data_IF_333517020958
#
_entry.id   IF_333517020958
#
_cell.length_a   1.000
_cell.length_b   1.000
_cell.length_c   1.000
_cell.angle_alpha   90.00
_cell.angle_beta   90.00
_cell.angle_gamma   90.00
#
_symmetry.space_group_name_H-M   'P 1'
#
loop_
_entity.id
_entity.type
_entity.pdbx_description
1 polymer ?
#
# COMPACT_ATOMS: atom_id res chain seq x y z
N UNK A 1 -36.04 -19.22 -4.92
CA UNK A 1 -35.67 -18.17 -4.39
C UNK A 1 -33.92 -18.47 -4.71
N UNK A 2 -33.33 -17.82 -5.83
CA UNK A 2 -31.61 -18.15 -5.88
C UNK A 2 -31.33 -17.08 -4.76
N UNK A 3 -30.17 -18.07 -3.91
CA UNK A 3 -29.63 -17.89 -2.80
C UNK A 3 -28.59 -17.86 -3.86
N UNK A 4 -27.63 -16.13 -3.76
CA UNK A 4 -27.01 -15.86 -4.79
C UNK A 4 -25.55 -15.98 -4.04
N UNK A 5 -24.61 -16.56 -4.04
CA UNK A 5 -23.73 -16.67 -3.56
C UNK A 5 -22.48 -15.27 -2.50
N UNK A 6 -22.58 -15.85 -1.31
CA UNK A 6 -21.92 -14.53 -0.60
C UNK A 6 -20.56 -14.61 -0.73
N UNK A 7 -20.20 -12.83 -1.77
CA UNK A 7 -19.07 -13.15 -2.19
C UNK A 7 -17.97 -12.67 -0.68
N UNK A 8 -17.30 -12.77 -0.44
CA UNK A 8 -15.92 -13.18 0.14
C UNK A 8 -14.97 -12.55 0.21
N UNK A 9 -15.04 -11.46 -0.41
CA UNK A 9 -13.89 -10.68 -0.96
C UNK A 9 -13.04 -10.09 0.11
N UNK A 10 -11.84 -10.91 0.75
CA UNK A 10 -11.00 -10.11 1.45
C UNK A 10 -10.23 -9.05 0.84
N UNK A 11 -10.48 -7.43 0.51
CA UNK A 11 -9.72 -6.46 0.12
C UNK A 11 -8.49 -5.87 0.80
N UNK A 12 -8.52 -6.56 2.44
CA UNK A 12 -7.50 -5.51 2.98
C UNK A 12 -5.94 -6.40 2.87
N UNK A 13 -5.36 -4.96 2.29
CA UNK A 13 -3.73 -5.19 2.71
C UNK A 13 -3.13 -4.33 3.80
N UNK A 14 -1.64 -4.61 3.46
CA UNK A 14 -0.91 -4.40 4.54
C UNK A 14 -0.19 -3.34 3.74
N UNK A 15 -0.29 -1.88 4.73
CA UNK A 15 0.70 -1.03 4.02
C UNK A 15 2.22 -0.97 4.09
N UNK A 16 2.80 -0.83 3.23
CA UNK A 16 4.34 -1.82 3.25
C UNK A 16 5.48 -0.61 3.71
N UNK A 17 4.75 0.50 3.89
CA UNK A 17 5.74 1.30 5.16
C UNK A 17 5.18 1.58 6.35
N UNK A 18 3.84 1.64 6.90
CA UNK A 18 3.74 1.61 8.32
C UNK A 18 3.28 0.43 8.83
N UNK A 19 3.02 -0.51 7.99
CA UNK A 19 2.27 -2.18 8.58
C UNK A 19 0.75 -2.16 9.41
N UNK A 20 -0.19 -0.75 8.46
CA UNK A 20 -1.25 -0.93 9.17
C UNK A 20 -1.96 -1.55 7.69
N UNK A 21 -3.26 -2.52 8.22
CA UNK A 21 -3.76 -3.09 7.15
C UNK A 21 -5.14 -2.14 7.27
N UNK A 22 -5.37 -1.99 6.00
CA UNK A 22 -6.76 -1.19 5.27
C UNK A 22 -7.03 -1.43 4.24
N UNK A 23 -8.22 -1.34 3.63
CA UNK A 23 -8.86 -1.68 2.05
C UNK A 23 -8.08 -1.45 1.03
N UNK A 24 -7.95 -1.95 -0.10
CA UNK A 24 -6.85 -2.37 -0.93
C UNK A 24 -7.63 -0.33 -1.95
N UNK A 25 -8.74 -0.64 -1.74
CA UNK A 25 -9.12 0.48 -2.35
C UNK A 25 -9.48 2.30 -2.07
N UNK A 26 -8.64 1.85 -0.61
CA UNK A 26 -8.53 3.01 -0.49
C UNK A 26 -7.01 3.77 -0.57
N UNK A 27 -6.10 2.52 -0.08
CA UNK A 27 -5.14 3.08 -0.49
C UNK A 27 -4.08 3.57 -1.66
N UNK A 28 -2.93 3.98 -1.61
CA UNK A 28 -2.24 4.56 -3.12
C UNK A 28 -1.29 3.37 -3.51
N UNK A 29 -0.67 3.61 -4.43
CA UNK A 29 0.52 2.72 -4.70
C UNK A 29 2.00 3.23 -4.49
N UNK A 30 3.25 2.41 -4.16
CA UNK A 30 4.24 2.26 -4.28
C UNK A 30 4.73 3.77 -5.55
N UNK A 31 5.20 4.30 -5.61
CA UNK A 31 5.69 5.34 -6.99
C UNK A 31 6.75 4.21 -7.84
N UNK A 32 7.81 3.35 -7.35
CA UNK A 32 8.55 3.02 -7.48
C UNK A 32 8.01 1.36 -8.13
N UNK A 33 7.08 0.90 -7.05
CA UNK A 33 7.11 -0.74 -7.01
C UNK A 33 5.89 -1.22 -6.99
N UNK A 34 4.74 -0.12 -6.81
CA UNK A 34 3.05 -0.31 -7.29
C UNK A 34 2.85 -1.40 -6.00
N UNK A 35 3.70 -1.40 -4.95
CA UNK A 35 3.09 -2.00 -3.92
C UNK A 35 2.00 -0.76 -2.90
N UNK A 36 1.27 -1.49 -2.29
CA UNK A 36 0.72 -0.60 -1.34
C UNK A 36 1.10 0.03 -0.49
N UNK A 37 0.65 0.82 -0.41
CA UNK A 37 0.70 2.83 0.85
C UNK A 37 -0.98 2.54 1.27
N UNK A 38 -0.90 3.25 2.71
CA UNK A 38 -2.49 3.05 2.94
C UNK A 38 -2.60 4.66 3.03
N UNK A 39 -3.97 4.87 2.69
CA UNK A 39 -4.50 6.41 2.80
C UNK A 39 -3.47 7.60 3.71
N UNK A 40 -3.52 7.41 4.79
CA UNK A 40 -2.45 7.83 6.42
C UNK A 40 -1.71 8.18 5.75
N UNK A 41 -0.54 6.68 4.98
CA UNK A 41 0.53 7.48 4.10
C UNK A 41 0.59 8.36 3.23
N UNK A 42 -0.10 8.12 2.95
CA UNK A 42 -0.20 8.93 1.03
C UNK A 42 -0.87 10.55 2.27
N UNK A 43 -1.68 10.69 2.75
CA UNK A 43 -1.59 12.10 3.64
C UNK A 43 -0.39 12.62 3.99
N UNK A 44 0.44 11.57 4.29
CA UNK A 44 1.78 12.45 5.15
C UNK A 44 2.71 12.72 3.94
N UNK A 45 2.15 12.49 2.85
CA UNK A 45 3.33 12.66 1.66
C UNK A 45 4.38 11.52 1.47
N UNK A 46 3.82 10.49 1.79
CA UNK A 46 4.65 9.39 1.72
C UNK A 46 4.32 8.42 0.22
N UNK A 47 5.14 8.37 -0.70
CA UNK A 47 5.33 8.41 -2.05
C UNK A 47 5.42 6.91 -2.51
N UNK A 48 6.59 6.11 -1.63
CA UNK A 48 7.60 5.34 -1.21
C UNK A 48 7.01 4.28 -0.62
N UNK A 49 7.09 2.98 -0.94
CA UNK A 49 7.39 2.29 0.45
C UNK A 49 8.63 2.25 1.20
N UNK A 50 8.99 1.77 2.88
CA UNK A 50 10.43 1.55 3.37
C UNK A 50 11.60 0.80 2.62
N UNK A 51 11.38 -0.13 1.18
CA UNK A 51 12.37 -0.64 1.10
C UNK A 51 12.65 0.31 -0.13
N UNK A 52 11.75 0.90 -1.06
CA UNK A 52 12.07 1.88 -2.31
C UNK A 52 12.83 3.27 -1.59
N UNK A 53 12.36 3.49 -0.51
CA UNK A 53 13.11 4.95 0.17
C UNK A 53 14.64 4.75 0.54
N UNK A 54 14.59 3.63 1.29
CA UNK A 54 16.30 2.88 1.70
C UNK A 54 17.13 2.74 0.11
N UNK A 55 16.52 2.32 -1.02
CA UNK A 55 17.55 2.16 -2.70
C UNK A 55 17.45 3.49 -2.75
N UNK A 56 16.64 4.66 -3.02
CA UNK A 56 16.76 5.74 -3.46
C UNK A 56 18.08 6.82 -2.72
N UNK A 57 17.63 6.56 -0.84
CA UNK A 57 18.82 7.26 -0.19
C UNK A 57 20.14 6.98 -0.18
N UNK A 58 20.28 5.51 -0.83
CA UNK A 58 21.47 4.74 -0.81
C UNK A 58 22.27 5.31 -2.46
N UNK A 59 21.62 5.24 -3.30
CA UNK A 59 21.52 6.17 -4.56
C UNK A 59 22.47 7.43 -4.75
N UNK A 60 21.63 7.90 -3.61
CA UNK A 60 21.43 9.08 -3.38
C UNK A 60 23.65 9.90 -2.61
N UNK A 61 23.80 9.08 -2.11
CA UNK A 61 25.15 8.68 -1.19
C UNK A 61 26.45 8.57 -1.83
N UNK A 62 26.07 7.53 -2.95
CA UNK A 62 27.00 7.16 -3.90
C UNK A 62 27.74 8.18 -5.29
#
# INVERSE_FOLDING_TARGET
>A
MTDKPKLMEHDAMVCRYCGNEERASEGYPCSDCGTFLCLICSFRGITRCKACEEKAKAAQQA
#
